data_IF_425020293194
#
_entry.id   IF_425020293194
#
_cell.length_a   1.000
_cell.length_b   1.000
_cell.length_c   1.000
_cell.angle_alpha   90.00
_cell.angle_beta   90.00
_cell.angle_gamma   90.00
#
_symmetry.space_group_name_H-M   'P 1'
#
loop_
_entity.id
_entity.type
_entity.pdbx_description
1 polymer ?
#
# COMPACT_ATOMS: atom_id res chain seq x y z
N UNK A 1 35.38 19.25 7.87
CA UNK A 1 35.53 18.13 9.26
C UNK A 1 34.58 16.70 8.33
N UNK A 2 35.39 15.69 8.27
CA UNK A 2 34.74 14.72 7.10
C UNK A 2 33.38 14.51 7.68
N UNK A 3 32.67 13.97 7.17
CA UNK A 3 31.50 13.09 7.54
C UNK A 3 31.47 11.74 7.32
N UNK A 4 31.89 11.06 8.56
CA UNK A 4 32.13 10.03 8.66
C UNK A 4 30.90 9.03 7.89
N UNK A 5 30.60 8.43 6.88
CA UNK A 5 29.62 7.63 6.21
C UNK A 5 29.74 6.47 7.68
N UNK A 6 28.89 5.89 8.43
CA UNK A 6 28.90 5.08 9.47
C UNK A 6 28.21 3.88 8.11
N UNK A 7 28.76 3.71 7.35
CA UNK A 7 28.44 2.49 6.27
C UNK A 7 27.78 1.20 7.18
N UNK A 8 26.24 0.92 7.06
CA UNK A 8 25.78 -0.14 7.24
C UNK A 8 26.58 -1.41 7.45
N UNK A 9 26.43 -1.95 8.52
CA UNK A 9 27.15 -3.80 9.07
C UNK A 9 26.97 -4.58 7.80
N UNK A 10 27.85 -4.78 7.15
CA UNK A 10 27.52 -6.18 5.99
C UNK A 10 26.67 -7.21 6.60
N UNK A 11 25.56 -7.58 5.46
CA UNK A 11 24.62 -8.84 6.04
C UNK A 11 25.82 -9.94 6.21
N UNK A 12 25.47 -10.35 7.37
CA UNK A 12 26.31 -11.95 8.01
C UNK A 12 25.58 -12.97 7.24
N UNK A 13 26.49 -13.75 6.46
CA UNK A 13 25.78 -15.06 6.19
C UNK A 13 24.15 -15.37 6.75
N UNK A 14 23.48 -15.18 5.67
CA UNK A 14 22.67 -16.56 5.08
C UNK A 14 22.07 -15.63 3.86
N UNK A 15 22.84 -16.13 2.25
CA UNK A 15 22.37 -15.76 0.88
C UNK A 15 20.99 -16.39 1.00
N UNK A 16 19.50 -16.15 1.89
CA UNK A 16 18.58 -16.23 1.84
C UNK A 16 17.90 -15.46 0.89
N UNK A 17 17.34 -15.89 -0.65
CA UNK A 17 16.75 -14.62 -1.83
C UNK A 17 15.30 -15.19 -1.30
N UNK A 18 14.55 -13.98 -0.37
CA UNK A 18 13.09 -14.60 -0.28
C UNK A 18 12.88 -13.55 -0.95
N UNK A 19 11.53 -14.06 -1.64
CA UNK A 19 10.19 -13.15 -1.95
C UNK A 19 9.45 -12.47 -1.42
N UNK A 20 9.19 -11.76 -1.64
CA UNK A 20 7.97 -10.54 -1.48
C UNK A 20 6.80 -11.72 -0.86
N UNK A 21 6.16 -11.24 0.18
CA UNK A 21 4.93 -12.26 0.53
C UNK A 21 3.97 -12.05 -0.17
N UNK A 22 3.16 -13.18 -0.64
CA UNK A 22 2.10 -12.87 -1.68
C UNK A 22 1.05 -12.31 -0.91
N UNK A 23 -0.37 -12.32 -1.59
CA UNK A 23 -1.53 -11.59 -1.07
C UNK A 23 -2.16 -12.10 -0.46
N UNK A 24 -2.79 -11.95 0.95
CA UNK A 24 -3.55 -12.37 2.14
C UNK A 24 -4.90 -13.20 1.08
N UNK A 25 -4.99 -14.30 1.57
CA UNK A 25 -6.10 -14.94 1.24
C UNK A 25 -7.56 -14.37 1.65
N UNK A 26 -8.61 -14.93 0.62
CA UNK A 26 -10.47 -14.84 1.79
C UNK A 26 -9.84 -14.79 2.50
N UNK A 27 -10.62 -14.04 4.06
CA UNK A 27 -11.00 -14.33 4.87
C UNK A 27 -11.72 -15.89 5.46
N UNK A 28 -11.39 -16.27 6.59
CA UNK A 28 -12.52 -17.91 6.44
C UNK A 28 -13.75 -17.81 6.78
N UNK A 29 -13.50 -16.72 7.33
CA UNK A 29 -15.40 -16.36 7.81
C UNK A 29 -15.86 -14.97 6.91
N UNK A 30 -17.09 -14.87 6.55
CA UNK A 30 -18.11 -14.25 5.70
C UNK A 30 -18.59 -12.79 6.31
N UNK A 31 -18.51 -13.38 7.79
CA UNK A 31 -19.53 -12.00 8.09
C UNK A 31 -18.90 -11.98 9.66
N UNK A 32 -17.61 -12.04 9.85
CA UNK A 32 -17.37 -12.27 11.57
C UNK A 32 -16.01 -12.21 11.53
N UNK A 33 -15.25 -12.31 12.63
CA UNK A 33 -13.79 -12.53 12.85
C UNK A 33 -13.72 -13.79 12.25
N UNK A 34 -12.51 -13.54 11.12
CA UNK A 34 -11.92 -15.35 11.05
C UNK A 34 -10.29 -15.44 10.77
N UNK A 35 -9.64 -16.24 9.87
CA UNK A 35 -8.26 -16.22 10.02
C UNK A 35 -8.17 -16.23 7.88
N UNK A 36 -7.00 -15.48 7.73
CA UNK A 36 -6.53 -15.43 6.10
C UNK A 36 -4.88 -15.99 6.35
N UNK A 37 -4.56 -16.41 5.57
CA UNK A 37 -3.18 -17.16 5.15
C UNK A 37 -2.43 -16.11 3.94
N UNK A 38 -1.31 -16.38 3.86
CA UNK A 38 -0.69 -15.45 2.77
C UNK A 38 0.93 -16.29 3.04
N UNK A 39 1.45 -16.86 1.67
CA UNK A 39 2.49 -17.61 1.01
C UNK A 39 4.07 -16.82 0.68
N UNK A 40 4.66 -17.17 0.92
CA UNK A 40 6.13 -16.88 0.35
C UNK A 40 7.41 -17.65 -0.01
N UNK A 41 7.77 -17.63 -0.99
CA UNK A 41 9.57 -18.63 -1.46
C UNK A 41 10.40 -18.20 -0.58
N UNK A 42 11.06 -19.13 0.27
CA UNK A 42 12.49 -18.74 0.23
C UNK A 42 13.32 -19.72 -0.54
N UNK A 43 14.64 -19.36 -0.86
CA UNK A 43 15.46 -19.79 -1.51
C UNK A 43 17.04 -19.95 -0.69
N UNK A 44 16.70 -21.20 0.04
CA UNK A 44 18.32 -21.59 0.50
C UNK A 44 19.17 -21.82 -0.24
N UNK A 45 20.06 -20.78 -0.80
CA UNK A 45 21.50 -20.99 -1.59
C UNK A 45 22.36 -22.36 -0.95
N UNK A 46 22.28 -22.54 -0.13
CA UNK A 46 23.09 -23.63 0.41
C UNK A 46 22.64 -24.98 0.17
N UNK A 47 21.28 -25.41 0.47
CA UNK A 47 20.77 -26.77 -0.04
C UNK A 47 19.91 -26.56 -1.12
N UNK A 48 19.98 -25.30 -2.14
CA UNK A 48 19.22 -25.54 -3.33
C UNK A 48 17.84 -25.89 -2.94
N UNK A 49 17.45 -26.11 -1.52
CA UNK A 49 15.91 -25.80 -1.72
C UNK A 49 14.71 -24.49 -1.64
N UNK A 50 13.85 -25.19 -2.19
CA UNK A 50 13.02 -23.70 -2.46
C UNK A 50 11.81 -24.53 -0.75
N UNK A 51 11.88 -23.47 0.24
CA UNK A 51 11.15 -23.21 1.10
C UNK A 51 9.59 -22.56 1.07
N UNK A 52 8.39 -23.16 0.85
CA UNK A 52 7.49 -22.40 1.06
C UNK A 52 7.12 -21.85 2.55
N UNK A 53 7.04 -20.42 3.09
CA UNK A 53 6.49 -20.32 4.43
C UNK A 53 4.82 -20.01 4.10
N UNK A 54 4.43 -20.24 4.97
CA UNK A 54 3.02 -19.62 5.31
C UNK A 54 2.62 -19.10 6.42
N UNK A 55 2.17 -17.96 6.70
CA UNK A 55 1.45 -16.45 7.73
C UNK A 55 0.50 -16.91 7.84
N UNK A 56 -0.14 -16.79 9.02
CA UNK A 56 -1.82 -16.73 9.27
C UNK A 56 -1.87 -15.12 9.66
N UNK A 57 -3.15 -14.39 10.42
CA UNK A 57 -3.61 -13.64 10.44
C UNK A 57 -5.08 -13.59 11.00
N UNK A 58 -5.60 -12.98 11.80
CA UNK A 58 -7.07 -12.76 11.80
C UNK A 58 -7.52 -11.51 10.93
N UNK A 59 -8.73 -11.93 10.12
CA UNK A 59 -9.06 -10.78 9.53
C UNK A 59 -10.74 -10.52 9.69
N UNK A 60 -11.49 -9.83 9.65
CA UNK A 60 -12.75 -9.02 9.96
C UNK A 60 -13.13 -8.78 8.74
N UNK A 61 -14.44 -9.66 8.61
CA UNK A 61 -15.58 -9.51 7.61
C UNK A 61 -16.75 -8.89 8.41
N UNK A 62 -17.48 -7.83 6.97
CA UNK A 62 -18.87 -7.64 7.52
C UNK A 62 -20.21 -7.87 6.74
N UNK A 63 -21.46 -8.07 6.21
CA UNK A 63 -21.88 -8.27 5.74
C UNK A 63 -23.15 -7.50 5.51
N UNK A 64 -24.45 -7.74 4.35
CA UNK A 64 -25.72 -6.85 5.14
C UNK A 64 -26.60 -8.05 5.80
N UNK A 65 -26.30 -9.35 6.21
CA UNK A 65 -27.04 -10.28 6.93
C UNK A 65 -25.74 -11.35 7.52
N UNK A 66 -25.71 -10.76 8.72
CA UNK A 66 -25.00 -11.76 9.74
C UNK A 66 -24.68 -10.87 11.30
N UNK A 67 -24.10 -11.92 12.07
CA UNK A 67 -23.74 -10.88 13.53
C UNK A 67 -23.07 -9.25 13.33
N UNK A 68 -21.54 -9.58 12.39
CA UNK A 68 -21.04 -8.48 12.23
C UNK A 68 -21.81 -7.73 10.46
N UNK A 69 -22.00 -6.42 10.47
CA UNK A 69 -22.94 -6.35 9.92
C UNK A 69 -22.06 -4.54 9.61
N UNK A 70 -22.24 -3.79 8.16
CA UNK A 70 -21.28 -2.82 7.91
C UNK A 70 -21.30 -1.78 9.18
N UNK A 71 -22.48 -1.64 10.11
CA UNK A 71 -22.59 -0.44 10.95
C UNK A 71 -22.70 -1.25 12.55
N UNK A 72 -21.95 -2.41 12.14
CA UNK A 72 -22.20 -2.78 13.79
C UNK A 72 -21.22 -2.19 14.93
N UNK A 73 -20.08 -1.64 14.63
CA UNK A 73 -19.28 -1.16 15.24
C UNK A 73 -18.80 0.58 14.70
N UNK A 74 -19.05 1.23 15.47
CA UNK A 74 -18.78 3.17 14.83
C UNK A 74 -17.90 3.61 15.33
N UNK A 75 -16.76 3.21 16.34
CA UNK A 75 -15.70 3.62 16.81
C UNK A 75 -14.43 3.40 15.72
N UNK A 76 -13.70 4.66 15.50
CA UNK A 76 -12.55 4.06 14.50
C UNK A 76 -11.56 3.15 14.60
N UNK A 77 -10.89 2.27 13.14
CA UNK A 77 -10.65 1.64 13.82
C UNK A 77 -10.96 0.22 14.90
N UNK A 78 -12.27 -0.32 15.43
CA UNK A 78 -12.84 -1.17 16.13
C UNK A 78 -13.32 -2.18 15.11
N UNK A 79 -13.09 -3.48 15.63
CA UNK A 79 -13.32 -4.37 14.97
C UNK A 79 -14.75 -5.53 15.67
N UNK A 80 -15.64 -5.89 14.87
CA UNK A 80 -16.90 -6.41 15.23
C UNK A 80 -16.17 -8.27 15.46
N UNK A 81 -16.47 -8.13 16.53
CA UNK A 81 -16.30 -9.92 16.92
C UNK A 81 -17.29 -10.21 17.96
N UNK A 82 -17.92 -11.78 17.69
CA UNK A 82 -18.60 -12.43 18.39
C UNK A 82 -18.57 -13.63 19.07
N UNK A 83 -18.88 -13.58 20.35
CA UNK A 83 -18.53 -14.71 21.37
C UNK A 83 -19.31 -15.97 20.70
N UNK A 84 -19.01 -16.97 21.92
CA UNK A 84 -20.03 -18.33 21.73
C UNK A 84 -21.49 -18.26 21.55
N UNK A 85 -22.01 -16.76 22.59
CA UNK A 85 -23.65 -16.66 22.62
C UNK A 85 -24.25 -16.21 21.34
N UNK A 86 -23.13 -16.15 20.42
CA UNK A 86 -23.61 -15.28 18.99
C UNK A 86 -23.64 -13.79 19.61
N UNK A 87 -23.47 -13.16 20.93
CA UNK A 87 -23.27 -11.93 21.00
C UNK A 87 -22.06 -10.91 20.46
N UNK A 88 -22.68 -10.06 20.19
CA UNK A 88 -21.54 -8.56 19.04
C UNK A 88 -20.76 -8.25 19.89
N UNK A 89 -19.64 -8.00 19.79
CA UNK A 89 -18.36 -6.94 20.74
C UNK A 89 -17.40 -5.90 19.78
N UNK A 90 -17.77 -5.22 19.95
CA UNK A 90 -16.97 -3.98 19.10
C UNK A 90 -15.53 -3.53 20.66
N UNK A 91 -14.69 -4.14 19.84
CA UNK A 91 -13.20 -3.66 20.58
C UNK A 91 -11.74 -3.37 19.74
N UNK A 92 -10.84 -3.04 20.15
CA UNK A 92 -10.09 -2.79 19.27
C UNK A 92 -9.14 -3.87 18.81
N UNK A 93 -8.38 -3.99 17.67
CA UNK A 93 -7.49 -5.50 17.68
C UNK A 93 -6.69 -5.60 18.45
N UNK A 94 -6.53 -7.14 18.81
CA UNK A 94 -5.30 -7.52 18.87
C UNK A 94 -3.83 -7.75 18.31
N UNK A 95 -3.09 -7.14 18.10
CA UNK A 95 -1.52 -7.54 17.25
C UNK A 95 -0.87 -8.24 17.65
N UNK A 96 -0.77 -8.90 19.42
CA UNK A 96 0.62 -9.57 19.67
C UNK A 96 0.91 -10.87 18.19
N UNK A 97 0.02 -11.31 18.14
CA UNK A 97 -0.03 -13.15 16.97
C UNK A 97 -0.03 -12.91 15.64
N UNK A 98 0.27 -10.66 15.49
CA UNK A 98 0.17 -10.61 13.75
C UNK A 98 1.28 -9.95 13.85
N UNK A 99 2.06 -11.31 12.52
CA UNK A 99 3.41 -10.99 12.00
C UNK A 99 3.55 -9.40 11.53
N UNK A 100 4.92 -9.06 11.73
CA UNK A 100 5.35 -7.82 11.00
C UNK A 100 5.55 -8.06 9.70
N UNK A 101 4.93 -6.93 9.03
CA UNK A 101 4.80 -6.55 7.39
C UNK A 101 4.37 -4.77 7.53
N UNK A 102 5.42 -4.79 7.42
CA UNK A 102 5.71 -2.97 7.87
C UNK A 102 4.80 -2.55 6.14
N UNK A 103 3.92 -1.54 6.81
CA UNK A 103 2.87 -0.93 5.94
C UNK A 103 3.48 0.60 5.58
N UNK A 104 2.49 1.41 4.69
CA UNK A 104 3.05 3.47 4.86
C UNK A 104 1.79 3.27 5.10
N UNK A 105 0.98 3.69 6.32
CA UNK A 105 -0.05 4.23 6.75
C UNK A 105 -0.46 6.06 7.19
N UNK A 106 -1.56 6.41 6.89
CA UNK A 106 -1.80 7.63 6.67
C UNK A 106 -2.27 7.62 8.20
N UNK A 107 -2.34 8.44 9.34
CA UNK A 107 -2.84 8.83 11.06
C UNK A 107 -3.05 9.61 11.15
N UNK A 108 -4.44 10.75 11.71
CA UNK A 108 -4.31 12.25 11.19
C UNK A 108 -3.87 11.97 10.12
N UNK A 109 -3.17 13.31 10.46
CA UNK A 109 -2.22 14.05 9.15
C UNK A 109 -1.01 13.61 8.51
N UNK A 110 -0.64 12.44 9.59
CA UNK A 110 1.04 11.94 9.46
C UNK A 110 1.26 10.57 8.23
N UNK A 111 2.06 10.54 7.68
CA UNK A 111 2.36 9.60 6.67
C UNK A 111 3.59 9.30 7.22
N UNK A 112 3.54 7.58 8.02
CA UNK A 112 4.51 6.89 8.96
C UNK A 112 5.04 5.44 8.87
N UNK A 113 5.53 4.43 8.98
CA UNK A 113 5.84 3.21 8.86
C UNK A 113 4.91 2.76 9.89
N UNK A 114 4.22 1.57 9.67
CA UNK A 114 3.45 0.99 10.85
C UNK A 114 4.37 -0.66 10.93
N UNK A 115 4.29 -1.41 11.87
CA UNK A 115 5.06 -2.54 11.76
C UNK A 115 3.64 -3.39 10.88
N UNK A 116 2.78 -3.56 11.17
CA UNK A 116 1.62 -4.32 10.34
C UNK A 116 0.51 -3.11 10.41
N UNK A 117 -0.99 -3.78 9.47
CA UNK A 117 -2.02 -3.31 9.41
C UNK A 117 -2.74 -3.24 10.28
N UNK A 118 -2.80 -4.02 11.48
CA UNK A 118 -3.26 -4.13 12.56
C UNK A 118 -2.95 -2.99 13.83
N UNK A 119 -1.38 -3.23 13.71
CA UNK A 119 -0.76 -1.75 14.58
C UNK A 119 -1.42 -0.53 14.49
N UNK A 120 -2.02 0.06 12.81
CA UNK A 120 -2.22 0.97 12.02
C UNK A 120 -3.85 1.12 12.79
N UNK A 121 -4.13 -0.25 13.00
CA UNK A 121 -6.15 -0.07 13.01
C UNK A 121 -6.25 0.40 14.67
N UNK A 122 -5.38 -0.81 15.35
CA UNK A 122 -5.19 -0.68 16.74
C UNK A 122 -4.45 0.87 17.34
N UNK A 123 -3.82 1.57 17.10
CA UNK A 123 -3.52 2.97 16.79
C UNK A 123 -4.91 4.02 16.86
N UNK A 124 -5.58 3.74 15.56
CA UNK A 124 -7.04 4.73 15.48
C UNK A 124 -7.81 4.28 16.46
N UNK A 125 -7.78 2.47 16.52
CA UNK A 125 -8.96 2.71 17.80
C UNK A 125 -9.15 2.98 19.33
N UNK A 126 -7.62 2.74 19.63
CA UNK A 126 -7.24 3.13 21.03
C UNK A 126 -7.31 5.13 21.28
N UNK A 127 -7.16 5.54 20.53
CA UNK A 127 -6.87 7.34 19.92
C UNK A 127 -7.79 7.62 19.34
N UNK A 128 -9.23 6.92 19.16
CA UNK A 128 -10.05 7.13 18.38
C UNK A 128 -10.24 8.11 17.41
N UNK A 129 -9.01 8.02 16.83
CA UNK A 129 -8.53 8.80 15.54
C UNK A 129 -9.43 8.19 13.98
N UNK A 130 -10.54 8.78 13.52
CA UNK A 130 -11.21 8.33 12.00
C UNK A 130 -10.32 8.64 10.97
N UNK A 131 -9.27 9.32 11.27
CA UNK A 131 -8.21 9.44 9.61
C UNK A 131 -7.44 8.65 9.81
N UNK A 132 -7.71 7.58 8.84
CA UNK A 132 -5.97 6.15 9.05
C UNK A 132 -6.50 5.66 7.76
N UNK A 133 -5.69 5.47 7.08
CA UNK A 133 -5.86 4.40 5.67
C UNK A 133 -4.16 3.61 5.69
N UNK A 134 -4.50 2.48 5.18
CA UNK A 134 -3.24 1.81 4.54
C UNK A 134 -3.00 2.20 2.98
N UNK A 135 -1.48 3.07 2.85
CA UNK A 135 -1.22 3.55 1.97
C UNK A 135 -0.48 2.38 0.73
N UNK A 136 0.18 2.00 1.82
CA UNK A 136 1.15 1.10 1.13
C UNK A 136 1.21 -0.14 1.28
N UNK A 137 1.58 -1.58 1.43
CA UNK A 137 2.14 -2.60 1.75
C UNK A 137 3.34 -2.87 1.89
N UNK A 138 4.10 -2.02 2.34
CA UNK A 138 5.56 -1.68 2.31
C UNK A 138 5.97 -0.61 3.59
N UNK A 139 7.05 0.04 4.19
CA UNK A 139 7.11 0.65 4.70
C UNK A 139 7.69 2.62 3.61
N UNK A 140 7.50 3.43 4.26
CA UNK A 140 6.81 4.50 3.43
C UNK A 140 8.46 4.92 2.45
N UNK A 141 9.52 4.50 3.30
CA UNK A 141 10.47 4.75 2.46
C UNK A 141 10.76 3.64 1.64
N UNK A 142 10.76 2.47 1.56
CA UNK A 142 11.21 1.38 0.84
C UNK A 142 10.77 1.55 -0.47
N UNK A 143 11.17 1.95 -1.34
CA UNK A 143 10.87 1.48 -3.13
C UNK A 143 10.49 0.15 -3.35
N UNK A 144 9.76 -0.76 -4.60
CA UNK A 144 9.11 -1.56 -4.44
C UNK A 144 10.57 -2.58 -5.68
N UNK A 145 10.66 -3.60 -4.93
CA UNK A 145 11.71 -4.00 -5.74
C UNK A 145 11.47 -5.04 -6.88
N UNK A 146 10.14 -4.79 -7.37
CA UNK A 146 9.55 -5.18 -8.71
C UNK A 146 8.73 -3.93 -8.93
N UNK A 147 8.64 -3.89 -10.29
CA UNK A 147 8.04 -2.68 -10.47
C UNK A 147 6.41 -2.55 -10.25
N UNK A 148 5.95 -1.65 -9.38
CA UNK A 148 5.16 -1.00 -8.93
C UNK A 148 4.18 0.27 -9.23
N UNK A 149 3.34 0.71 -8.53
CA UNK A 149 2.67 1.71 -8.67
C UNK A 149 3.48 2.05 -7.03
N UNK A 150 3.69 3.78 -6.87
CA UNK A 150 4.10 4.14 -5.87
C UNK A 150 3.17 5.85 -6.11
N UNK A 151 2.57 6.41 -4.81
CA UNK A 151 2.15 7.60 -4.74
C UNK A 151 3.22 8.89 -5.04
N UNK A 152 2.53 9.73 -5.97
CA UNK A 152 3.51 10.67 -5.89
C UNK A 152 2.88 12.18 -5.97
N UNK A 153 2.49 12.48 -4.92
CA UNK A 153 1.93 13.46 -4.34
C UNK A 153 2.82 15.06 -5.29
N UNK A 154 2.24 15.94 -5.94
CA UNK A 154 2.32 17.46 -6.66
C UNK A 154 1.16 18.17 -6.95
N UNK A 155 1.88 19.48 -7.13
CA UNK A 155 0.80 20.78 -7.05
C UNK A 155 1.51 21.14 -8.91
N UNK A 156 0.27 20.67 -9.63
CA UNK A 156 -0.07 21.31 -11.17
C UNK A 156 -0.11 23.06 -11.28
N UNK A 157 0.91 23.14 -11.82
CA UNK A 157 1.09 24.73 -12.48
C UNK A 157 1.16 24.72 -13.78
N UNK A 158 0.00 25.74 -14.21
CA UNK A 158 0.35 26.01 -15.52
C UNK A 158 0.95 26.82 -16.15
N UNK A 159 1.30 27.23 -17.42
CA UNK A 159 2.17 28.73 -17.51
C UNK A 159 2.06 30.23 -17.20
N UNK A 160 0.58 29.86 -16.82
CA UNK A 160 -0.13 31.63 -16.23
C UNK A 160 -0.08 31.31 -14.80
N UNK A 161 0.96 30.31 -14.15
CA UNK A 161 0.65 30.30 -13.05
C UNK A 161 -0.46 29.82 -11.93
N UNK A 162 -1.67 29.29 -12.43
CA UNK A 162 -2.66 28.76 -12.13
C UNK A 162 -2.21 27.57 -11.12
N UNK A 163 -2.57 27.10 -9.73
CA UNK A 163 -1.74 25.92 -9.18
C UNK A 163 -3.82 25.08 -9.13
N UNK A 164 -2.79 23.97 -8.87
CA UNK A 164 -4.14 23.17 -8.39
C UNK A 164 -3.75 22.88 -6.82
N UNK A 165 -4.76 21.96 -6.07
CA UNK A 165 -4.02 21.36 -4.83
C UNK A 165 -3.56 20.34 -4.65
N UNK A 166 -2.95 19.87 -3.91
CA UNK A 166 -1.87 18.74 -4.05
C UNK A 166 -2.45 17.76 -4.88
N UNK A 167 -2.03 16.95 -5.64
CA UNK A 167 -2.40 15.61 -6.89
C UNK A 167 -1.44 14.35 -6.47
N UNK A 168 -2.14 13.13 -6.07
CA UNK A 168 -1.22 11.92 -6.38
C UNK A 168 -1.40 11.67 -7.84
N UNK A 169 -0.29 12.24 -8.64
CA UNK A 169 -0.02 11.92 -10.28
C UNK A 169 0.45 10.18 -10.18
N UNK A 170 0.34 9.52 -9.05
CA UNK A 170 1.36 8.27 -8.90
C UNK A 170 2.78 8.17 -9.60
N UNK A 171 3.26 7.20 -9.65
CA UNK A 171 5.04 6.83 -10.29
C UNK A 171 5.32 5.60 -10.41
N UNK A 172 5.82 5.09 -11.08
CA UNK A 172 6.54 3.86 -11.26
C UNK A 172 8.13 3.63 -10.70
N UNK A 173 7.96 2.99 -9.73
CA UNK A 173 9.22 2.12 -9.55
C UNK A 173 9.42 1.12 -9.23
N UNK A 174 10.44 0.36 -9.03
CA UNK A 174 10.84 -0.48 -8.74
C UNK A 174 12.09 -1.39 -10.33
N UNK A 175 12.07 -2.56 -10.26
CA UNK A 175 12.98 -3.32 -11.27
C UNK A 175 12.34 -4.57 -12.23
N UNK A 176 12.91 -4.06 -13.38
CA UNK A 176 12.18 -5.20 -14.29
C UNK A 176 13.33 -6.21 -14.95
N UNK A 177 13.47 -7.03 -15.38
CA UNK A 177 14.05 -8.14 -15.87
C UNK A 177 14.94 -7.31 -17.16
N UNK A 178 16.43 -7.12 -16.74
CA UNK A 178 17.49 -6.46 -17.86
C UNK A 178 17.78 -7.01 -19.19
N UNK A 179 17.62 -8.59 -19.19
CA UNK A 179 18.16 -9.41 -20.43
C UNK A 179 17.07 -8.92 -21.36
N UNK A 180 16.09 -8.83 -21.06
CA UNK A 180 14.91 -8.49 -22.11
C UNK A 180 14.44 -6.91 -22.17
N UNK A 181 15.61 -6.27 -21.60
CA UNK A 181 15.81 -4.86 -21.65
C UNK A 181 14.09 -3.79 -21.34
N UNK A 182 13.79 -4.45 -20.53
CA UNK A 182 12.27 -3.92 -20.19
C UNK A 182 12.58 -2.83 -19.08
N UNK A 183 11.49 -2.18 -19.06
CA UNK A 183 11.27 -0.97 -18.28
C UNK A 183 9.91 -0.86 -17.43
N UNK A 184 10.14 -0.26 -16.55
CA UNK A 184 8.90 0.03 -15.22
C UNK A 184 8.39 1.36 -16.01
N UNK A 185 7.06 1.01 -16.18
CA UNK A 185 6.21 2.48 -16.99
C UNK A 185 5.06 2.26 -16.48
N UNK A 186 4.23 3.36 -16.71
CA UNK A 186 2.89 3.30 -16.42
C UNK A 186 2.21 2.64 -17.57
N UNK A 187 1.23 1.59 -17.23
CA UNK A 187 0.30 1.39 -18.37
C UNK A 187 -1.02 1.72 -18.42
N UNK A 188 -1.73 2.39 -17.67
CA UNK A 188 -2.80 2.38 -17.46
C UNK A 188 -2.87 4.01 -16.77
N UNK A 189 -3.93 4.80 -17.27
CA UNK A 189 -4.04 6.21 -16.79
C UNK A 189 -5.41 6.49 -16.60
N UNK A 190 -5.69 7.53 -15.68
CA UNK A 190 -6.94 8.14 -15.44
C UNK A 190 -7.04 9.45 -15.39
N UNK A 191 -8.19 9.62 -16.31
CA UNK A 191 -7.95 11.49 -16.74
C UNK A 191 -8.93 11.62 -15.25
N UNK A 192 -8.13 12.95 -14.78
CA UNK A 192 -9.20 13.59 -13.43
C UNK A 192 -9.29 15.30 -13.65
N UNK A 193 -10.03 16.03 -13.46
CA UNK A 193 -10.90 16.74 -13.62
C UNK A 193 -10.25 17.74 -12.36
N UNK A 194 -9.19 19.04 -12.53
CA UNK A 194 -8.90 19.52 -11.14
C UNK A 194 -9.29 20.91 -11.45
N UNK A 195 -9.31 21.48 -10.57
CA UNK A 195 -9.65 22.69 -10.06
C UNK A 195 -8.27 23.72 -10.15
N UNK A 196 -7.97 24.53 -10.59
CA UNK A 196 -6.74 25.32 -10.57
C UNK A 196 -7.15 26.94 -9.82
N UNK A 197 -6.67 27.17 -8.88
CA UNK A 197 -6.60 28.74 -8.45
C UNK A 197 -5.64 29.54 -8.83
N UNK A 198 -5.60 30.81 -9.94
CA UNK A 198 -4.80 31.31 -10.34
C UNK A 198 -4.94 32.69 -9.44
N UNK A 199 -3.27 33.50 -9.55
CA UNK A 199 -3.42 34.84 -9.27
C UNK A 199 -4.27 35.34 -8.63
N UNK A 200 -4.96 35.95 -10.17
CA UNK A 200 -5.87 36.61 -10.20
C UNK A 200 -7.04 36.36 -9.48
N UNK A 201 -7.30 35.69 -8.90
CA UNK A 201 -8.23 35.27 -8.02
C UNK A 201 -9.23 34.12 -8.53
N UNK A 202 -9.25 34.45 -10.47
CA UNK A 202 -9.75 33.34 -11.20
C UNK A 202 -10.23 31.95 -10.58
N UNK A 203 -10.97 30.78 -11.15
CA UNK A 203 -10.66 29.36 -10.99
C UNK A 203 -11.07 29.11 -12.17
N UNK A 204 -10.16 28.06 -13.01
CA UNK A 204 -10.43 27.25 -13.96
C UNK A 204 -10.24 25.93 -13.71
N UNK A 205 -10.88 24.78 -14.86
CA UNK A 205 -10.74 23.65 -15.22
C UNK A 205 -9.78 23.03 -15.55
N UNK A 206 -8.83 22.30 -15.41
CA UNK A 206 -7.99 21.30 -16.34
C UNK A 206 -8.02 19.60 -15.90
N UNK A 207 -8.18 19.02 -17.08
CA UNK A 207 -7.77 17.82 -17.47
C UNK A 207 -6.56 17.28 -17.77
N UNK A 208 -6.32 16.35 -16.06
CA UNK A 208 -4.71 15.89 -15.94
C UNK A 208 -4.64 14.15 -16.01
N UNK A 209 -4.06 13.49 -16.33
CA UNK A 209 -3.96 11.86 -16.36
C UNK A 209 -2.75 11.82 -15.04
N UNK A 210 -3.43 10.85 -14.13
CA UNK A 210 -2.70 10.13 -13.10
C UNK A 210 -2.82 8.45 -13.53
N UNK A 211 -1.20 8.24 -12.70
CA UNK A 211 -0.79 6.87 -12.95
C UNK A 211 -2.08 5.50 -12.45
N UNK A 212 -2.47 4.66 -13.07
CA UNK A 212 -3.53 3.70 -12.05
C UNK A 212 -2.69 2.55 -12.11
N UNK A 213 -1.91 1.99 -12.94
CA UNK A 213 -1.32 0.82 -12.86
C UNK A 213 0.46 0.58 -13.74
N UNK A 214 1.18 0.26 -13.33
CA UNK A 214 2.09 -0.27 -13.32
C UNK A 214 3.05 -1.32 -13.73
N UNK A 215 3.63 -1.42 -14.99
CA UNK A 215 3.77 -2.81 -15.45
C UNK A 215 5.74 -2.65 -16.08
N UNK A 216 6.32 -4.06 -16.29
CA UNK A 216 7.60 -4.02 -17.28
C UNK A 216 6.79 -4.11 -18.52
N UNK A 217 7.27 -3.17 -19.02
CA UNK A 217 7.34 -3.36 -20.74
C UNK A 217 8.78 -3.16 -21.44
N UNK A 218 8.37 -3.23 -22.94
CA UNK A 218 10.08 -2.83 -23.34
C UNK A 218 9.73 -1.12 -24.02
N UNK A 219 10.69 -0.99 -24.60
CA UNK A 219 11.01 0.13 -24.67
C UNK A 219 10.06 0.92 -26.64
N UNK A 220 9.83 -0.16 -27.23
CA UNK A 220 8.72 0.01 -28.12
C UNK A 220 7.23 0.61 -27.84
N UNK A 221 6.80 -0.06 -27.16
CA UNK A 221 5.47 -0.15 -25.86
C UNK A 221 5.17 1.38 -25.62
N UNK A 222 6.50 1.79 -25.17
CA UNK A 222 6.62 2.75 -24.41
C UNK A 222 6.71 3.98 -25.93
N UNK A 223 6.88 4.18 -26.44
CA UNK A 223 7.21 4.97 -27.71
C UNK A 223 5.36 4.79 -28.60
N UNK A 224 4.69 3.76 -28.55
CA UNK A 224 3.45 3.58 -28.46
C UNK A 224 2.52 4.16 -27.66
N UNK A 225 2.52 4.46 -26.63
CA UNK A 225 1.76 5.03 -24.99
C UNK A 225 2.11 6.64 -25.07
N UNK A 226 3.33 7.09 -25.54
CA UNK A 226 3.52 8.52 -25.78
C UNK A 226 2.83 9.45 -27.15
N UNK A 227 2.12 7.99 -27.24
CA UNK A 227 1.40 8.28 -29.46
C UNK A 227 0.39 8.72 -28.79
N UNK A 228 -0.83 8.04 -27.67
CA UNK A 228 -1.98 8.40 -27.42
C UNK A 228 -2.26 9.05 -26.48
N UNK A 229 -0.93 9.66 -25.50
CA UNK A 229 -1.67 10.58 -24.76
C UNK A 229 -1.26 12.00 -24.84
N UNK A 230 -0.95 12.42 -26.35
CA UNK A 230 -0.52 14.00 -26.81
C UNK A 230 -2.07 13.70 -28.01
#
# INVERSE_FOLDING_TARGET
>A
VTVESVGKPCPSKEDKKETPWGPWSSCSEKCKQGTQTRQRKIFHNATGELKVESQSAPCYNTCSKGPCYNDSCKGPGEICIVDRDDVLHCRCPSCEDVPESLICGLYGSVVQTFLNECELRRKACKTKEPAFEVLERRACETKPVNCDLVRNFDVYTDDNGCSSDTINFGKCDGTCDKTVKLCCSGIQFKSINVVLNCPNGSKTEKELNIITECRCITADEIDVQKMHIT
#
